data_IF_821834792968
#
_entry.id   IF_821834792968
#
_cell.length_a   1.000
_cell.length_b   1.000
_cell.length_c   1.000
_cell.angle_alpha   90.00
_cell.angle_beta   90.00
_cell.angle_gamma   90.00
#
_symmetry.space_group_name_H-M   'P 1'
#
loop_
_entity.id
_entity.type
_entity.pdbx_description
1 polymer ?
#
# COMPACT_ATOMS: atom_id res chain seq x y z
N UNK A 1 -9.72 31.50 -77.53
CA UNK A 1 -10.46 31.28 -76.39
C UNK A 1 -10.55 29.86 -75.23
N UNK A 2 -10.65 29.11 -75.90
CA UNK A 2 -10.82 27.53 -75.07
C UNK A 2 -9.53 27.11 -74.39
N UNK A 3 -8.60 27.30 -75.30
CA UNK A 3 -7.12 26.67 -74.89
C UNK A 3 -6.45 27.06 -73.81
N UNK A 4 -6.72 28.63 -73.32
CA UNK A 4 -6.28 29.22 -72.78
C UNK A 4 -7.14 29.20 -71.31
N UNK A 5 -8.61 28.88 -71.30
CA UNK A 5 -9.34 28.38 -70.27
C UNK A 5 -8.73 26.93 -69.60
N UNK A 6 -8.65 26.12 -70.90
CA UNK A 6 -8.30 25.20 -70.56
C UNK A 6 -6.77 24.87 -70.26
N UNK A 7 -5.89 25.74 -70.27
CA UNK A 7 -4.45 25.87 -69.55
C UNK A 7 -4.62 25.90 -68.31
N UNK A 8 -5.17 27.60 -67.66
CA UNK A 8 -5.71 27.97 -66.79
C UNK A 8 -6.35 26.56 -65.66
N UNK A 9 -7.31 25.95 -65.66
CA UNK A 9 -7.80 24.99 -65.55
C UNK A 9 -7.13 23.76 -64.85
N UNK A 10 -5.80 23.24 -66.03
CA UNK A 10 -5.11 22.43 -65.60
C UNK A 10 -3.75 22.89 -64.66
N UNK A 11 -3.77 24.31 -64.48
CA UNK A 11 -2.58 24.83 -63.54
C UNK A 11 -3.54 25.16 -62.08
N UNK A 12 -4.56 25.39 -62.28
CA UNK A 12 -5.15 25.19 -61.34
C UNK A 12 -5.29 23.73 -60.00
N UNK A 13 -5.83 22.68 -61.54
CA UNK A 13 -5.39 21.36 -60.24
C UNK A 13 -4.22 20.75 -60.23
N UNK A 14 -3.18 21.31 -61.00
CA UNK A 14 -1.97 20.96 -60.74
C UNK A 14 -1.83 21.58 -59.11
N UNK A 15 -1.42 23.12 -58.76
CA UNK A 15 -1.89 23.50 -57.77
C UNK A 15 -2.49 23.11 -56.77
N UNK A 16 -3.75 22.31 -57.00
CA UNK A 16 -4.26 21.83 -55.46
C UNK A 16 -4.16 20.47 -55.46
N UNK A 17 -3.44 19.44 -56.52
CA UNK A 17 -2.75 18.32 -56.12
C UNK A 17 -1.70 18.69 -55.38
N UNK A 18 -1.04 19.36 -55.57
CA UNK A 18 0.48 19.48 -54.76
C UNK A 18 0.13 20.05 -52.91
N UNK A 19 -0.93 21.04 -52.85
CA UNK A 19 -1.49 21.40 -51.69
C UNK A 19 -2.14 20.19 -50.70
N UNK A 20 -2.79 19.26 -51.86
CA UNK A 20 -3.63 17.92 -51.39
C UNK A 20 -2.19 17.01 -50.76
N UNK A 21 -1.01 17.38 -51.60
CA UNK A 21 0.14 16.52 -51.33
C UNK A 21 0.61 16.81 -50.23
N UNK A 22 0.86 18.56 -49.55
CA UNK A 22 1.61 18.56 -48.73
C UNK A 22 0.67 18.68 -47.62
N UNK A 23 -0.61 18.99 -47.34
CA UNK A 23 -1.51 18.23 -46.50
C UNK A 23 -1.02 16.93 -45.67
N UNK A 24 -1.18 15.64 -46.89
CA UNK A 24 -0.99 14.63 -46.54
C UNK A 24 -0.02 14.35 -46.14
N UNK A 25 1.48 14.93 -46.72
CA UNK A 25 2.85 14.49 -46.00
C UNK A 25 2.46 15.32 -44.59
N UNK A 26 2.32 16.08 -43.95
CA UNK A 26 1.95 16.73 -42.94
C UNK A 26 1.17 16.12 -42.06
N UNK A 27 -0.29 15.58 -42.47
CA UNK A 27 -0.28 14.09 -41.55
C UNK A 27 -0.09 13.41 -41.13
N UNK A 28 0.38 12.54 -42.05
CA UNK A 28 1.27 11.59 -42.07
C UNK A 28 2.94 12.09 -41.47
N UNK A 29 3.14 12.94 -41.04
CA UNK A 29 4.46 13.42 -39.87
C UNK A 29 3.61 13.36 -38.50
N UNK A 30 2.50 13.95 -38.81
CA UNK A 30 1.78 14.04 -37.23
C UNK A 30 1.52 13.44 -36.79
N UNK A 31 0.66 12.19 -37.27
CA UNK A 31 0.61 10.64 -37.07
C UNK A 31 1.40 9.72 -36.59
N UNK A 32 2.77 10.00 -37.34
CA UNK A 32 3.95 9.33 -37.44
C UNK A 32 4.63 9.94 -35.79
N UNK A 33 4.26 11.27 -35.37
CA UNK A 33 4.62 11.62 -33.83
C UNK A 33 3.86 11.12 -32.90
N UNK A 34 2.65 11.31 -32.95
CA UNK A 34 1.21 10.67 -32.03
C UNK A 34 1.49 9.27 -32.03
N UNK A 35 2.50 8.44 -33.09
CA UNK A 35 2.34 7.01 -32.68
C UNK A 35 3.94 6.64 -31.94
N UNK A 36 4.72 7.39 -31.88
CA UNK A 36 5.97 7.59 -31.38
C UNK A 36 5.56 7.64 -30.02
N UNK A 37 4.90 9.08 -29.58
CA UNK A 37 4.57 9.35 -28.68
C UNK A 37 3.84 7.98 -27.66
N UNK A 38 3.13 7.73 -28.09
CA UNK A 38 2.27 6.37 -26.98
C UNK A 38 3.03 5.35 -27.13
N UNK A 39 3.62 4.78 -28.14
CA UNK A 39 3.94 3.64 -28.35
C UNK A 39 5.58 3.26 -27.78
N UNK A 40 6.53 4.69 -27.38
CA UNK A 40 7.78 4.67 -27.04
C UNK A 40 7.85 5.67 -26.12
N UNK A 41 7.42 6.87 -26.47
CA UNK A 41 7.70 8.23 -25.24
C UNK A 41 7.17 7.75 -23.53
N UNK A 42 5.78 8.01 -23.66
CA UNK A 42 5.08 7.48 -22.61
C UNK A 42 5.21 6.36 -22.15
N UNK A 43 5.64 5.24 -22.80
CA UNK A 43 6.44 3.71 -21.55
C UNK A 43 7.52 4.15 -21.07
N UNK A 44 8.51 5.50 -21.95
CA UNK A 44 9.96 5.33 -21.55
C UNK A 44 9.51 6.15 -20.46
N UNK A 45 8.86 6.90 -20.27
CA UNK A 45 8.75 8.29 -19.19
C UNK A 45 8.14 7.60 -17.97
N UNK A 46 7.36 6.25 -17.95
CA UNK A 46 6.76 5.82 -17.03
C UNK A 46 7.51 4.82 -16.55
N UNK A 47 8.57 4.41 -17.15
CA UNK A 47 9.46 3.57 -16.67
C UNK A 47 10.58 3.82 -16.03
N UNK A 48 11.04 5.06 -16.44
CA UNK A 48 11.91 6.21 -15.37
C UNK A 48 11.29 6.84 -14.03
N UNK A 49 10.18 7.20 -14.67
CA UNK A 49 9.37 7.62 -12.62
C UNK A 49 9.75 6.67 -12.19
N UNK A 50 9.56 5.20 -12.80
CA UNK A 50 8.88 3.88 -11.97
C UNK A 50 10.19 3.47 -11.37
N UNK A 51 11.68 3.91 -11.89
CA UNK A 51 13.15 3.84 -11.67
C UNK A 51 13.37 4.65 -10.50
N UNK A 52 12.93 5.61 -10.16
CA UNK A 52 13.42 6.47 -9.33
C UNK A 52 13.32 8.43 -9.64
N UNK A 53 13.15 8.31 -11.11
CA UNK A 53 13.71 9.19 -11.99
C UNK A 53 12.24 10.34 -11.73
N UNK A 54 12.59 12.28 -11.14
CA UNK A 54 11.57 12.95 -11.35
C UNK A 54 10.59 12.99 -12.31
N UNK A 55 9.46 13.42 -12.44
CA UNK A 55 8.75 13.33 -13.78
C UNK A 55 9.19 14.76 -14.95
N UNK A 56 9.97 15.69 -13.76
CA UNK A 56 10.44 16.50 -14.92
C UNK A 56 12.07 16.14 -15.74
N UNK A 57 12.46 15.37 -15.01
CA UNK A 57 13.98 15.16 -15.72
C UNK A 57 13.09 13.66 -16.69
N UNK A 58 12.44 13.25 -16.17
CA UNK A 58 11.87 12.08 -16.97
C UNK A 58 11.72 12.37 -18.73
N UNK A 59 10.65 13.62 -18.35
CA UNK A 59 9.97 14.35 -19.56
C UNK A 59 11.24 14.92 -20.45
N UNK A 60 12.54 15.64 -19.76
CA UNK A 60 13.71 16.26 -20.05
C UNK A 60 14.60 14.91 -21.16
N UNK A 61 14.60 14.04 -20.72
CA UNK A 61 15.48 12.89 -20.98
C UNK A 61 15.03 11.87 -22.02
N UNK A 62 13.56 12.83 -22.53
CA UNK A 62 12.69 12.20 -23.43
C UNK A 62 12.77 13.12 -25.00
N UNK A 63 12.41 13.04 -26.29
CA UNK A 63 12.80 13.57 -27.18
C UNK A 63 11.88 14.51 -27.15
N UNK A 64 12.06 15.60 -27.45
CA UNK A 64 11.10 16.68 -27.41
C UNK A 64 10.03 16.31 -27.97
N UNK A 65 8.34 16.47 -28.03
CA UNK A 65 7.74 16.03 -28.38
C UNK A 65 6.89 17.71 -29.45
N UNK A 66 6.41 17.61 -30.25
CA UNK A 66 6.39 18.37 -31.29
C UNK A 66 4.98 18.73 -31.29
N UNK A 67 5.00 20.39 -30.15
CA UNK A 67 3.61 21.11 -30.14
C UNK A 67 3.48 21.55 -29.07
N UNK A 68 3.20 22.52 -28.04
CA UNK A 68 2.92 22.86 -27.22
C UNK A 68 1.51 21.98 -26.31
N UNK A 69 0.76 21.29 -26.97
CA UNK A 69 -0.26 20.85 -26.43
C UNK A 69 -0.25 19.26 -25.89
N UNK A 70 0.66 18.64 -26.85
CA UNK A 70 1.59 17.25 -26.65
C UNK A 70 2.48 17.32 -25.54
N UNK A 71 3.15 18.32 -25.45
CA UNK A 71 4.39 18.88 -24.03
C UNK A 71 3.31 18.80 -22.90
N UNK A 72 2.37 19.57 -22.70
CA UNK A 72 1.73 19.48 -21.80
C UNK A 72 0.72 18.07 -21.40
N UNK A 73 0.83 17.33 -22.42
CA UNK A 73 -0.15 15.77 -22.35
C UNK A 73 1.03 15.02 -21.67
N UNK A 74 2.06 15.50 -22.19
CA UNK A 74 3.72 14.39 -21.52
C UNK A 74 3.39 14.64 -20.02
N UNK A 75 3.92 16.01 -20.06
CA UNK A 75 3.97 16.74 -18.50
C UNK A 75 2.85 16.47 -17.38
N UNK A 76 1.75 16.53 -17.68
CA UNK A 76 1.02 15.78 -16.93
C UNK A 76 0.63 14.39 -16.59
N UNK A 77 1.20 13.67 -18.16
CA UNK A 77 0.90 11.80 -17.99
C UNK A 77 2.38 11.51 -16.86
N UNK A 78 3.38 12.49 -17.29
CA UNK A 78 4.64 12.26 -16.42
C UNK A 78 3.94 12.70 -14.19
N UNK A 79 4.05 13.35 -14.07
CA UNK A 79 3.36 14.38 -12.94
C UNK A 79 2.33 13.02 -12.13
N UNK A 80 1.69 12.33 -13.12
CA UNK A 80 0.28 11.34 -12.72
C UNK A 80 1.21 10.14 -12.36
N UNK A 81 1.81 9.75 -13.07
CA UNK A 81 2.83 8.57 -12.77
C UNK A 81 3.95 8.91 -11.75
N UNK A 82 4.12 9.86 -11.33
CA UNK A 82 5.04 10.12 -9.93
C UNK A 82 4.46 10.12 -9.05
N UNK A 83 3.23 11.09 -9.06
CA UNK A 83 1.90 10.97 -8.34
C UNK A 83 1.52 9.48 -7.39
N UNK A 84 1.31 8.51 -8.93
CA UNK A 84 0.59 7.15 -8.56
C UNK A 84 1.96 6.12 -7.88
N UNK A 85 2.97 6.52 -8.34
CA UNK A 85 4.23 5.88 -7.94
C UNK A 85 4.71 5.81 -6.22
N UNK A 86 4.38 7.35 -5.97
CA UNK A 86 4.59 8.14 -4.29
C UNK A 86 3.57 6.74 -3.49
N UNK A 87 2.12 7.03 -4.18
CA UNK A 87 1.00 6.72 -3.50
C UNK A 87 0.88 5.04 -3.21
N UNK A 88 1.81 4.24 -4.20
CA UNK A 88 1.84 3.05 -3.92
C UNK A 88 3.01 2.87 -3.63
N UNK A 89 3.89 3.48 -2.87
CA UNK A 89 5.22 3.30 -2.12
C UNK A 89 4.57 3.64 -1.02
N UNK A 90 3.73 4.87 -0.39
CA UNK A 90 3.34 5.11 0.55
C UNK A 90 2.59 3.75 1.39
N UNK A 91 1.39 3.35 0.65
CA UNK A 91 0.92 2.07 0.67
C UNK A 91 1.10 1.07 0.99
N UNK A 92 2.31 0.64 0.11
CA UNK A 92 3.34 -0.60 0.81
C UNK A 92 4.06 -0.37 1.86
N UNK A 93 4.67 0.90 2.54
CA UNK A 93 4.90 1.29 3.83
C UNK A 93 4.39 0.67 4.86
N UNK A 94 2.70 1.50 4.42
CA UNK A 94 1.38 1.49 5.97
C UNK A 94 1.65 -0.30 5.71
N UNK A 95 1.26 -0.73 4.14
CA UNK A 95 1.02 -2.09 4.48
C UNK A 95 2.27 -3.36 5.68
N UNK A 96 3.34 -2.37 5.76
CA UNK A 96 4.37 -3.37 5.75
C UNK A 96 4.31 -3.10 7.70
N UNK A 97 4.04 -2.07 7.81
CA UNK A 97 3.48 -1.70 8.70
C UNK A 97 2.91 -2.00 9.87
N UNK A 98 1.67 -2.48 9.27
CA UNK A 98 0.52 -3.18 9.74
C UNK A 98 0.80 -4.64 9.69
N UNK A 99 1.67 -5.33 8.69
CA UNK A 99 1.87 -6.61 8.76
C UNK A 99 2.57 -7.00 10.56
N UNK A 100 3.36 -5.79 10.46
CA UNK A 100 4.61 -5.90 11.12
C UNK A 100 3.88 -5.58 13.07
N UNK A 101 2.77 -5.05 12.96
CA UNK A 101 2.11 -4.78 14.53
C UNK A 101 1.45 -5.92 14.58
N UNK A 102 0.61 -6.23 13.59
CA UNK A 102 -0.30 -7.37 13.66
C UNK A 102 0.96 -9.03 13.75
N UNK A 103 1.70 -8.77 13.77
CA UNK A 103 2.73 -10.16 13.95
C UNK A 103 3.03 -10.34 15.34
N UNK A 104 3.45 -8.57 15.65
CA UNK A 104 4.04 -8.89 16.81
C UNK A 104 2.74 -8.72 17.99
N UNK A 105 1.37 -8.12 17.68
CA UNK A 105 0.36 -8.41 18.27
C UNK A 105 -0.15 -10.28 18.69
N UNK A 106 0.13 -10.42 17.54
CA UNK A 106 -0.58 -12.15 17.65
C UNK A 106 1.45 -13.19 18.53
N UNK A 107 2.46 -12.62 18.23
CA UNK A 107 3.19 -13.53 18.86
C UNK A 107 3.24 -12.75 20.70
N UNK A 108 2.88 -11.65 21.24
CA UNK A 108 2.40 -11.30 22.73
C UNK A 108 0.96 -12.18 23.26
N UNK A 109 0.11 -12.38 21.93
CA UNK A 109 -0.56 -13.42 22.42
C UNK A 109 -0.62 -15.00 22.32
N UNK A 110 0.28 -15.41 21.45
CA UNK A 110 1.17 -16.67 21.72
C UNK A 110 1.85 -16.65 23.12
N UNK A 111 2.57 -15.93 23.06
CA UNK A 111 3.24 -15.81 24.74
C UNK A 111 2.37 -15.75 26.11
N UNK A 112 1.52 -14.87 25.97
CA UNK A 112 0.35 -14.54 26.83
C UNK A 112 -0.11 -16.59 27.17
N UNK A 113 -0.47 -17.14 25.92
CA UNK A 113 -1.27 -17.75 26.05
C UNK A 113 -1.01 -19.18 26.37
N UNK A 114 0.64 -19.56 25.39
CA UNK A 114 1.33 -20.64 25.88
C UNK A 114 2.47 -20.48 27.18
N UNK A 115 2.52 -19.59 27.53
CA UNK A 115 3.53 -19.35 29.23
C UNK A 115 2.87 -18.87 30.19
N UNK A 116 2.52 -17.26 29.83
CA UNK A 116 2.18 -16.53 30.77
C UNK A 116 1.21 -17.23 31.72
N UNK A 117 0.14 -17.50 31.01
CA UNK A 117 -1.60 -17.34 31.88
C UNK A 117 -1.10 -19.44 32.40
N UNK A 118 -0.41 -20.03 31.73
CA UNK A 118 -0.62 -21.42 32.99
C UNK A 118 0.25 -21.25 33.76
N UNK A 119 1.67 -21.00 33.70
CA UNK A 119 2.50 -20.53 34.61
C UNK A 119 1.61 -19.86 36.06
N UNK A 120 0.90 -18.57 35.62
CA UNK A 120 -0.41 -18.04 36.80
C UNK A 120 -1.22 -18.90 36.76
N UNK A 121 -1.68 -19.81 36.48
CA UNK A 121 -2.86 -21.21 36.85
C UNK A 121 -2.32 -22.01 37.80
N UNK A 122 -0.72 -22.52 37.49
CA UNK A 122 -0.22 -23.32 38.42
C UNK A 122 0.53 -22.50 39.68
N UNK A 123 0.82 -21.64 39.41
CA UNK A 123 1.43 -20.59 40.80
C UNK A 123 -0.09 -20.75 42.10
N UNK A 124 -1.22 -20.21 41.26
CA UNK A 124 -2.27 -19.91 41.80
C UNK A 124 -3.00 -21.45 42.71
N UNK A 125 -2.49 -22.26 41.91
CA UNK A 125 -3.21 -23.59 42.34
C UNK A 125 -1.97 -24.45 43.28
N UNK A 126 -0.52 -23.94 43.08
CA UNK A 126 0.29 -24.13 44.62
C UNK A 126 -0.17 -23.41 45.70
N UNK A 127 -1.29 -22.15 45.95
CA UNK A 127 -1.39 -21.24 47.17
C UNK A 127 -0.92 -20.21 47.26
N UNK A 128 -0.43 -19.42 45.82
CA UNK A 128 -0.07 -18.50 45.80
C UNK A 128 -0.93 -17.49 45.94
N UNK A 129 -0.50 -16.21 46.76
CA UNK A 129 -1.81 -15.17 46.51
C UNK A 129 -1.77 -14.35 44.93
N UNK A 130 -2.77 -13.83 44.69
CA UNK A 130 -2.88 -13.28 43.38
C UNK A 130 -2.17 -12.25 42.69
N UNK A 131 -2.11 -11.37 43.94
CA UNK A 131 -0.73 -9.90 44.28
C UNK A 131 0.48 -10.43 43.83
N UNK A 132 0.96 -11.68 44.42
CA UNK A 132 2.33 -11.78 43.82
C UNK A 132 2.15 -12.70 42.67
N UNK A 133 1.44 -13.62 42.31
CA UNK A 133 1.61 -13.74 40.93
C UNK A 133 1.38 -12.68 39.86
N UNK A 134 0.48 -11.79 39.94
CA UNK A 134 0.34 -10.40 39.34
C UNK A 134 1.88 -9.63 39.34
N UNK A 135 2.32 -9.66 39.95
CA UNK A 135 3.18 -8.94 40.34
C UNK A 135 4.82 -9.79 39.36
N UNK A 136 4.69 -10.93 39.23
CA UNK A 136 6.16 -11.96 38.83
C UNK A 136 5.59 -11.60 37.19
N UNK A 137 4.28 -11.57 36.46
CA UNK A 137 4.00 -12.04 35.37
C UNK A 137 4.86 -11.03 34.76
N UNK A 138 5.38 -12.16 33.17
CA UNK A 138 5.51 -11.18 31.67
C UNK A 138 4.49 -10.90 31.68
N UNK A 139 3.67 -9.55 31.34
CA UNK A 139 2.53 -9.14 30.65
C UNK A 139 3.03 -8.54 28.83
N UNK A 140 1.68 -8.81 28.43
CA UNK A 140 1.71 -8.22 27.26
C UNK A 140 2.12 -6.87 27.09
N UNK A 141 2.72 -6.07 26.25
CA UNK A 141 3.16 -4.58 25.83
C UNK A 141 1.64 -4.03 25.66
N UNK A 142 0.36 -4.73 24.74
CA UNK A 142 -0.72 -4.07 24.46
C UNK A 142 -1.46 -4.41 25.75
N UNK A 143 -1.97 -2.84 25.91
CA UNK A 143 -2.74 -2.63 26.75
C UNK A 143 -4.60 -3.16 27.11
N UNK A 144 -4.72 -3.68 25.91
CA UNK A 144 -6.00 -4.62 25.45
C UNK A 144 -5.73 -5.86 26.37
N UNK A 145 -5.09 -6.42 25.54
CA UNK A 145 -4.57 -8.19 26.31
C UNK A 145 -4.18 -8.22 27.69
N UNK A 146 -3.52 -6.87 28.00
CA UNK A 146 -3.67 -7.10 29.60
C UNK A 146 -3.92 -6.90 30.40
N UNK A 147 -4.80 -5.89 30.04
CA UNK A 147 -6.23 -5.86 31.16
C UNK A 147 -6.61 -7.09 31.11
N UNK A 148 -6.89 -7.95 29.88
CA UNK A 148 -8.30 -8.63 30.08
C UNK A 148 -7.29 -9.98 30.74
N UNK A 149 -5.98 -10.50 30.49
CA UNK A 149 -5.27 -11.40 31.27
C UNK A 149 -5.05 -11.03 32.79
N UNK A 150 -4.99 -9.96 33.52
CA UNK A 150 -5.30 -9.33 34.16
C UNK A 150 -6.06 -9.71 35.48
N UNK A 151 -7.68 -9.40 34.81
CA UNK A 151 -9.03 -9.81 35.35
C UNK A 151 -8.83 -11.10 35.04
N UNK A 152 -8.78 -11.70 34.19
CA UNK A 152 -8.76 -13.19 34.16
C UNK A 152 -7.66 -14.38 35.24
N UNK A 153 -6.40 -13.42 35.31
CA UNK A 153 -5.57 -13.82 37.07
C UNK A 153 -6.46 -13.66 38.51
N UNK A 154 -7.40 -12.75 38.11
CA UNK A 154 -7.94 -12.15 39.75
C UNK A 154 -9.16 -13.16 40.06
N UNK A 155 -9.62 -13.31 38.39
CA UNK A 155 -11.07 -14.00 38.71
C UNK A 155 -10.83 -15.49 39.10
N UNK A 156 -9.53 -16.19 38.32
CA UNK A 156 -8.79 -17.28 38.86
C UNK A 156 -8.91 -17.45 40.67
N UNK A 157 -7.88 -16.51 40.87
CA UNK A 157 -7.57 -16.63 42.07
C UNK A 157 -8.40 -16.44 43.29
N UNK A 158 -9.77 -16.05 42.86
CA UNK A 158 -11.09 -16.25 43.80
C UNK A 158 -11.75 -17.09 43.64
N UNK A 159 -11.74 -18.03 42.26
CA UNK A 159 -12.38 -19.04 42.26
C UNK A 159 -11.52 -19.76 43.09
N UNK A 160 -10.14 -20.32 42.95
CA UNK A 160 -9.06 -21.32 43.56
C UNK A 160 -9.33 -21.06 45.68
N UNK A 161 -9.40 -19.78 45.32
CA UNK A 161 -9.85 -19.50 47.31
C UNK A 161 -10.73 -19.62 47.85
N UNK A 162 -12.16 -19.90 46.79
CA UNK A 162 -13.19 -20.26 47.14
C UNK A 162 -13.25 -22.22 46.97
N UNK A 163 -12.68 -22.88 46.11
CA UNK A 163 -12.40 -24.01 45.77
C UNK A 163 -11.50 -24.31 47.46
N UNK A 164 -10.76 -23.67 47.69
CA UNK A 164 -9.65 -24.09 49.07
C UNK A 164 -10.64 -24.30 50.17
N UNK A 165 -11.48 -23.54 50.23
CA UNK A 165 -12.56 -22.73 51.10
C UNK A 165 -13.19 -24.27 51.16
N UNK A 166 -13.90 -24.30 50.33
CA UNK A 166 -15.01 -25.38 50.42
C UNK A 166 -14.54 -26.64 50.84
N UNK A 167 -13.04 -27.42 50.48
CA UNK A 167 -12.16 -28.42 50.38
C UNK A 167 -11.86 -28.41 52.47
N UNK A 168 -11.61 -27.38 52.91
CA UNK A 168 -10.95 -26.69 53.89
C UNK A 168 -12.61 -27.30 55.34
N UNK A 169 -13.47 -26.99 54.79
CA UNK A 169 -15.01 -26.79 55.25
C UNK A 169 -14.97 -28.89 55.38
N UNK A 170 -15.21 -29.29 54.03
CA UNK A 170 -15.43 -30.88 54.44
C UNK A 170 -14.79 -31.73 54.57
N UNK A 171 -13.61 -31.35 54.70
CA UNK A 171 -12.58 -31.75 55.38
C UNK A 171 -12.61 -31.72 57.00
N UNK A 172 -13.32 -31.05 57.43
CA UNK A 172 -13.28 -30.57 59.29
C UNK A 172 -14.91 -31.58 59.31
N UNK A 173 -15.85 -31.38 58.31
CA UNK A 173 -16.89 -32.55 58.67
C UNK A 173 -16.54 -34.42 58.54
N UNK A 174 -15.49 -34.60 57.82
CA UNK A 174 -15.22 -35.65 57.59
C UNK A 174 -14.61 -36.32 58.81
N UNK A 175 -13.87 -35.26 59.71
CA UNK A 175 -12.54 -35.80 60.76
C UNK A 175 -13.81 -35.91 62.01
N UNK A 176 -14.69 -35.62 62.16
CA UNK A 176 -15.79 -35.52 63.41
C UNK A 176 -16.71 -36.82 63.56
#
# INVERSE_FOLDING_TARGET
LGSHLVGRARRTAEARRAEIGALKGRLAQENAGLVHLVNVALPGIAQQVRDGTGAEEAVANTAPASGPHLRQVVQSFAALVEDAVRQAADAESRRQQAVHEASRSAAELEQLTRSTLPAAVEKLRDGTSAEIVLSELEWPRGAGPRACAELFVRELAHSERRTAAAQAASAKSLSR
#
